data_IF_315606590306
#
_entry.id   IF_315606590306
#
_cell.length_a   1.000
_cell.length_b   1.000
_cell.length_c   1.000
_cell.angle_alpha   90.00
_cell.angle_beta   90.00
_cell.angle_gamma   90.00
#
_symmetry.space_group_name_H-M   'P 1'
#
loop_
_entity.id
_entity.type
_entity.pdbx_description
1 polymer ?
#
# COMPACT_ATOMS: atom_id res chain seq x y z
N UNK A 1 -7.79 -9.78 -21.06
CA UNK A 1 -7.40 -9.93 -20.37
C UNK A 1 -7.35 -9.25 -19.90
N UNK A 2 -8.18 -9.41 -18.90
CA UNK A 2 -8.40 -8.51 -18.16
C UNK A 2 -8.06 -7.94 -17.36
N UNK A 3 -8.09 -7.53 -17.13
CA UNK A 3 -7.37 -7.46 -16.36
C UNK A 3 -6.96 -6.56 -15.21
N UNK A 4 -7.03 -7.53 -14.43
CA UNK A 4 -6.44 -7.17 -12.79
C UNK A 4 -5.15 -6.69 -12.83
N UNK A 5 -4.85 -6.48 -13.66
CA UNK A 5 -3.33 -6.21 -13.56
C UNK A 5 -3.36 -4.45 -12.57
N UNK A 6 -4.12 -3.92 -12.75
CA UNK A 6 -4.04 -2.60 -12.06
C UNK A 6 -4.66 -2.65 -10.88
N UNK A 7 -6.01 -3.62 -10.46
CA UNK A 7 -6.12 -4.34 -9.05
C UNK A 7 -4.78 -5.27 -8.60
N UNK A 8 -4.15 -5.62 -9.22
CA UNK A 8 -2.80 -6.73 -8.53
C UNK A 8 -1.90 -5.73 -8.32
N UNK A 9 -1.19 -4.64 -9.35
CA UNK A 9 -0.88 -3.61 -8.93
C UNK A 9 -0.94 -3.01 -7.45
N UNK A 10 -1.87 -2.52 -7.41
CA UNK A 10 -2.62 -1.44 -5.95
C UNK A 10 -2.31 -2.42 -5.11
N UNK A 11 -2.61 -3.87 -4.88
CA UNK A 11 -2.39 -4.56 -3.62
C UNK A 11 -0.93 -5.10 -3.20
N UNK A 12 -0.62 -5.29 -4.78
CA UNK A 12 1.26 -5.60 -4.29
C UNK A 12 1.44 -4.18 -3.48
N UNK A 13 1.36 -2.66 -3.99
CA UNK A 13 1.54 -1.72 -3.13
C UNK A 13 1.17 -1.69 -1.99
N UNK A 14 0.37 -1.84 -2.27
CA UNK A 14 -0.79 -1.90 -0.32
C UNK A 14 0.72 -3.01 0.56
N UNK A 15 0.74 -3.70 0.49
CA UNK A 15 1.75 -5.22 0.66
C UNK A 15 2.48 -4.56 0.80
N UNK A 16 3.46 -3.93 -0.02
CA UNK A 16 5.05 -3.47 -0.02
C UNK A 16 4.99 -2.70 1.08
N UNK A 17 4.02 -1.44 0.98
CA UNK A 17 3.84 -0.22 1.95
C UNK A 17 3.93 -0.73 3.69
N UNK A 18 3.49 -2.04 3.77
CA UNK A 18 2.44 -2.64 5.40
C UNK A 18 3.97 -3.05 5.61
N UNK A 19 4.71 -3.36 4.39
CA UNK A 19 5.84 -4.71 4.88
C UNK A 19 7.33 -3.23 5.41
N UNK A 20 6.99 -2.32 4.73
CA UNK A 20 7.94 -1.46 5.30
C UNK A 20 7.40 -0.76 6.46
N UNK A 21 6.14 -0.42 6.58
CA UNK A 21 5.69 -0.11 7.96
C UNK A 21 5.97 -0.41 9.32
N UNK A 22 6.28 -1.82 8.82
CA UNK A 22 6.70 -2.61 9.92
C UNK A 22 8.13 -2.87 9.89
N UNK A 23 9.17 -2.51 8.93
CA UNK A 23 10.49 -2.75 8.78
C UNK A 23 11.22 -1.40 8.56
N UNK A 24 10.51 -0.22 8.50
CA UNK A 24 11.31 0.58 7.75
C UNK A 24 10.09 1.64 7.65
N UNK A 25 9.43 2.57 8.33
CA UNK A 25 8.70 3.35 9.05
C UNK A 25 8.81 4.50 7.50
N UNK A 26 10.09 4.71 7.31
CA UNK A 26 10.34 5.60 6.33
C UNK A 26 10.67 5.74 5.25
N UNK A 27 10.73 4.27 4.88
CA UNK A 27 10.30 3.90 3.04
C UNK A 27 8.62 4.31 3.20
N UNK A 28 7.69 3.59 3.80
CA UNK A 28 6.72 4.04 3.59
C UNK A 28 6.24 5.20 3.38
N UNK A 29 6.46 6.03 4.41
CA UNK A 29 6.09 7.70 4.18
C UNK A 29 6.85 8.12 2.85
N UNK A 30 8.15 7.83 2.62
CA UNK A 30 8.67 8.33 0.91
C UNK A 30 7.90 7.77 0.26
N UNK A 31 7.80 6.24 0.07
CA UNK A 31 7.12 5.83 -1.33
C UNK A 31 5.88 6.49 -1.28
N UNK A 32 5.00 7.33 -0.49
CA UNK A 32 4.00 7.78 -0.43
C UNK A 32 3.74 9.47 -0.89
N UNK A 33 5.26 9.65 -0.43
CA UNK A 33 5.12 10.80 -1.23
C UNK A 33 5.37 11.22 -2.35
N UNK A 34 6.29 9.99 -3.19
CA UNK A 34 6.38 10.03 -4.15
C UNK A 34 5.00 9.83 -4.97
N UNK A 35 4.28 9.07 -4.32
CA UNK A 35 3.10 8.73 -4.52
C UNK A 35 2.79 9.48 -5.45
N UNK A 36 2.11 10.63 -4.55
CA UNK A 36 1.54 11.87 -3.99
C UNK A 36 1.90 12.29 -5.40
N UNK A 37 3.21 12.94 -5.38
CA UNK A 37 4.04 13.96 -6.57
C UNK A 37 3.68 13.18 -7.95
N UNK A 38 3.64 11.88 -7.99
CA UNK A 38 3.61 11.56 -9.18
C UNK A 38 1.65 10.98 -10.03
N UNK A 39 1.17 10.58 -8.94
CA UNK A 39 -0.37 10.25 -9.14
C UNK A 39 -1.39 11.03 -8.71
N UNK A 40 -0.73 11.94 -7.70
CA UNK A 40 -1.69 12.94 -7.27
C UNK A 40 -1.99 12.47 -5.68
N UNK A 41 -2.61 13.56 -4.93
CA UNK A 41 -2.85 13.26 -3.89
C UNK A 41 -4.12 12.40 -3.43
N UNK A 42 -5.16 11.90 -4.52
CA UNK A 42 -6.21 11.20 -4.40
C UNK A 42 -5.55 9.79 -4.23
N UNK A 43 -4.54 9.49 -5.26
CA UNK A 43 -3.80 8.17 -5.25
C UNK A 43 -2.93 7.87 -3.95
N UNK A 44 -2.61 8.58 -3.44
CA UNK A 44 -1.98 8.13 -2.06
C UNK A 44 -2.85 8.75 -1.03
N UNK A 45 -3.48 9.38 -1.04
CA UNK A 45 -5.06 9.01 0.38
C UNK A 45 -5.44 7.63 -0.28
N UNK A 46 -6.18 6.70 -1.10
CA UNK A 46 -6.36 5.61 -1.54
C UNK A 46 -5.09 4.47 -0.71
N UNK A 47 -3.97 4.54 -1.54
CA UNK A 47 -3.39 3.45 -0.72
C UNK A 47 -3.52 4.12 0.42
N UNK A 48 -3.01 4.72 0.89
CA UNK A 48 -2.90 4.97 2.59
C UNK A 48 -4.28 4.22 3.26
N UNK A 49 -5.48 4.15 2.53
CA UNK A 49 -6.64 3.98 3.33
C UNK A 49 -6.83 2.55 3.15
N UNK A 50 -6.25 1.91 2.10
CA UNK A 50 -6.15 0.80 2.01
C UNK A 50 -4.87 -0.24 3.33
N UNK A 51 -4.31 0.51 3.44
CA UNK A 51 -3.04 0.11 4.10
C UNK A 51 -3.47 0.34 5.64
N UNK A 52 -3.95 1.13 6.08
CA UNK A 52 -4.93 1.20 7.33
C UNK A 52 -5.97 -0.20 7.57
N UNK A 53 -6.88 0.29 6.46
CA UNK A 53 -7.60 -0.97 6.42
C UNK A 53 -7.04 -2.03 6.82
N UNK A 54 -6.19 -2.83 5.87
CA UNK A 54 -4.88 -3.96 6.09
C UNK A 54 -4.69 -3.89 7.65
N UNK A 55 -4.06 -3.04 7.59
CA UNK A 55 -3.71 -3.29 8.91
C UNK A 55 -4.07 -3.26 10.08
N UNK A 56 -5.27 -2.68 10.05
CA UNK A 56 -6.62 -2.76 11.13
C UNK A 56 -6.77 -4.20 11.13
N UNK A 57 -6.90 -5.02 9.99
CA UNK A 57 -7.45 -6.49 10.02
C UNK A 57 -6.35 -7.50 10.28
N UNK A 58 -5.00 -7.05 10.37
CA UNK A 58 -4.07 -7.96 10.66
C UNK A 58 -2.75 -8.04 9.77
N UNK A 59 -3.35 -7.51 8.60
CA UNK A 59 -2.12 -7.50 7.62
C UNK A 59 -0.84 -7.23 7.84
N UNK A 60 0.57 -7.27 7.77
CA UNK A 60 1.33 -6.99 7.76
C UNK A 60 2.47 -7.13 6.77
N UNK A 61 1.93 -7.01 5.12
CA UNK A 61 2.76 -7.09 4.19
C UNK A 61 2.45 -8.84 4.07
N UNK A 62 3.77 -9.42 4.14
CA UNK A 62 3.99 -10.85 4.00
C UNK A 62 4.10 -11.82 5.05
N UNK A 63 3.47 -10.98 6.37
CA UNK A 63 3.44 -11.76 7.53
C UNK A 63 2.11 -11.78 8.04
N UNK A 64 0.92 -11.38 7.66
CA UNK A 64 0.01 -11.13 8.11
C UNK A 64 -1.25 -11.61 7.09
N UNK A 65 -2.48 -11.87 7.59
CA UNK A 65 -3.25 -12.54 6.53
C UNK A 65 -3.73 -10.96 5.61
N UNK A 66 -3.60 -11.50 4.57
CA UNK A 66 -4.58 -10.46 3.57
C UNK A 66 -5.78 -10.52 3.25
N UNK A 67 -7.03 -10.14 3.56
CA UNK A 67 -8.42 -9.75 3.42
C UNK A 67 -8.65 -9.15 2.24
#
# INVERSE_FOLDING_TARGET
MPDNSEEHRHRSEVRQILKWRTQDRNKAIEYLSIVRKKRGDRAAQLLEKDCRDQWSKGSRGDEGIWL
#
